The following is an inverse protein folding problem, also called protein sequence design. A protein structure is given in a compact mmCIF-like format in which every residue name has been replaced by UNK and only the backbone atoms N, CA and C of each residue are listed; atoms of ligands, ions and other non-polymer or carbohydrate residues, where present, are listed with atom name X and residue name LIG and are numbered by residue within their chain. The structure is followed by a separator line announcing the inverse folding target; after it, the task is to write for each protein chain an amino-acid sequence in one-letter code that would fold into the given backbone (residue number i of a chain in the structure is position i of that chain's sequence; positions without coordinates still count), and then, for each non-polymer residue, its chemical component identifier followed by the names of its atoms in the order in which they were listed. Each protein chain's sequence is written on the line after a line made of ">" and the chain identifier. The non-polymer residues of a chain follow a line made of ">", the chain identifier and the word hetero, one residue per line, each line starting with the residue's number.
data_IF_441544768875
#
_entry.id   IF_441544768875
#
_cell.length_a   1.000
_cell.length_b   1.000
_cell.length_c   1.000
_cell.angle_alpha   90.00
_cell.angle_beta   90.00
_cell.angle_gamma   90.00
#
_symmetry.space_group_name_H-M   'P 1'
#
loop_
_entity.id
_entity.type
_entity.pdbx_description
1 polymer ?
#
# COMPACT_ATOMS: atom_id res chain seq x y z
N UNK A 1 -5.47 27.75 32.32
CA UNK A 1 -5.57 26.04 31.41
C UNK A 1 -5.36 26.06 30.46
N UNK A 2 -4.13 26.09 29.70
CA UNK A 2 -4.53 26.67 28.27
C UNK A 2 -4.76 24.95 27.38
N UNK A 3 -5.68 25.07 26.55
CA UNK A 3 -5.59 23.68 26.11
C UNK A 3 -4.82 23.65 24.78
N UNK A 4 -4.02 22.33 24.77
CA UNK A 4 -3.03 22.02 23.75
C UNK A 4 -3.63 22.01 22.36
N UNK A 5 -3.87 22.35 21.29
CA UNK A 5 -4.65 22.36 19.87
C UNK A 5 -3.59 21.46 18.93
N UNK A 6 -4.98 21.25 18.63
CA UNK A 6 -5.10 19.06 17.69
C UNK A 6 -3.99 19.38 17.20
N UNK A 7 -3.75 17.88 17.05
CA UNK A 7 -2.42 17.88 16.01
C UNK A 7 -3.03 17.64 14.93
N UNK A 8 -2.24 18.19 13.86
CA UNK A 8 -3.15 17.79 12.34
C UNK A 8 -3.04 16.45 12.06
N UNK A 9 -4.44 15.82 11.66
CA UNK A 9 -4.97 14.72 11.14
C UNK A 9 -4.68 14.80 9.82
N UNK A 10 -3.51 15.54 9.40
CA UNK A 10 -2.74 14.78 8.02
C UNK A 10 -3.33 13.71 7.33
N UNK A 11 -3.87 13.38 6.19
CA UNK A 11 -4.16 12.20 5.63
C UNK A 11 -2.79 11.61 5.19
N UNK A 12 -3.23 10.67 5.59
CA UNK A 12 -1.41 9.48 4.93
C UNK A 12 -1.28 9.43 3.96
N UNK A 13 -2.61 9.89 2.48
CA UNK A 13 -2.01 9.87 1.77
C UNK A 13 -0.66 11.17 1.36
N UNK A 14 -0.29 12.05 2.52
CA UNK A 14 0.72 13.07 2.62
C UNK A 14 2.41 13.07 2.36
N UNK A 15 2.30 11.67 1.95
CA UNK A 15 4.41 11.09 2.31
C UNK A 15 4.30 11.19 0.98
N UNK A 16 5.82 12.11 0.96
CA UNK A 16 6.39 12.07 -0.31
C UNK A 16 7.88 11.71 -0.12
N UNK A 17 8.35 10.89 -1.32
CA UNK A 17 9.31 9.84 -0.79
C UNK A 17 10.40 11.07 -2.24
N UNK A 18 11.63 11.33 -2.03
CA UNK A 18 12.74 11.69 -2.81
C UNK A 18 14.12 10.59 -2.85
N UNK A 19 14.50 10.13 -4.00
CA UNK A 19 15.82 9.75 -4.24
C UNK A 19 16.71 10.92 -4.38
N UNK A 20 17.84 10.74 -3.24
CA UNK A 20 19.01 11.57 -3.35
C UNK A 20 19.64 11.63 -5.08
N UNK A 21 19.58 13.24 -5.77
CA UNK A 21 20.11 12.96 -6.59
C UNK A 21 19.09 13.30 -8.20
N UNK A 22 17.54 12.96 -8.12
CA UNK A 22 16.28 13.18 -8.78
C UNK A 22 15.71 14.43 -8.40
N UNK A 23 16.70 15.29 -8.51
CA UNK A 23 16.05 17.28 -8.67
C UNK A 23 16.14 17.48 -10.11
N UNK A 24 14.96 17.72 -10.44
CA UNK A 24 14.76 18.72 -11.92
C UNK A 24 14.87 20.20 -11.34
N UNK A 25 15.92 20.91 -11.63
CA UNK A 25 16.17 22.05 -10.61
C UNK A 25 14.86 23.50 -10.48
N UNK A 26 14.43 24.01 -9.28
CA UNK A 26 13.61 24.92 -9.27
C UNK A 26 13.13 24.76 -8.41
N UNK A 27 13.01 25.96 -7.66
CA UNK A 27 12.30 26.57 -6.48
C UNK A 27 11.49 25.36 -5.09
N UNK A 28 12.51 25.72 -4.14
CA UNK A 28 11.81 25.35 -2.51
C UNK A 28 10.87 26.45 -2.80
N UNK A 29 9.47 25.93 -2.54
CA UNK A 29 8.50 26.75 -2.48
C UNK A 29 7.65 26.52 -0.79
N UNK A 30 7.53 27.36 -0.09
CA UNK A 30 7.41 27.13 1.29
C UNK A 30 6.10 26.58 2.16
N UNK A 31 5.92 25.19 1.86
CA UNK A 31 4.86 24.54 1.95
C UNK A 31 5.79 22.99 2.67
N UNK A 32 6.83 22.89 2.81
CA UNK A 32 7.62 21.68 2.77
C UNK A 32 6.56 20.69 3.14
N UNK A 33 6.39 19.91 2.60
CA UNK A 33 6.15 18.30 2.51
C UNK A 33 6.95 17.76 3.30
N UNK A 34 6.37 16.81 4.66
CA UNK A 34 7.49 16.54 5.40
C UNK A 34 8.27 14.76 4.62
N UNK A 35 9.03 15.26 3.11
CA UNK A 35 9.66 14.50 2.32
C UNK A 35 10.17 13.01 3.10
N UNK A 36 10.63 12.20 2.72
CA UNK A 36 11.24 11.12 3.13
C UNK A 36 12.47 10.95 1.97
N UNK A 37 14.23 11.27 2.60
CA UNK A 37 15.00 11.20 1.75
C UNK A 37 15.80 10.02 2.00
N UNK A 38 15.18 9.27 1.09
CA UNK A 38 15.87 7.72 1.33
C UNK A 38 17.10 7.84 0.10
N UNK A 39 18.14 6.58 0.50
CA UNK A 39 19.12 6.32 -0.85
C UNK A 39 18.13 5.59 -1.65
N UNK A 40 18.83 5.09 -3.22
CA UNK A 40 17.92 4.77 -4.42
C UNK A 40 18.40 3.39 -3.94
N UNK A 41 18.75 2.45 -3.06
CA UNK A 41 19.20 1.38 -2.55
C UNK A 41 17.84 0.97 -1.54
N UNK A 42 18.13 1.74 -0.53
CA UNK A 42 16.79 1.85 0.61
C UNK A 42 15.67 2.03 0.16
N UNK A 43 15.44 2.92 -1.16
CA UNK A 43 14.01 2.92 -1.39
C UNK A 43 13.82 1.39 -1.96
N UNK A 44 14.54 1.01 -2.92
CA UNK A 44 14.18 0.10 -3.25
C UNK A 44 13.74 -1.42 -2.57
N UNK A 45 14.86 -1.24 -1.58
CA UNK A 45 15.08 -2.73 -0.79
C UNK A 45 13.72 -2.14 0.30
N UNK A 46 13.18 -0.79 0.74
CA UNK A 46 11.93 -0.59 1.01
C UNK A 46 10.83 -1.04 -0.15
N UNK A 47 10.54 -0.65 -1.17
CA UNK A 47 10.03 -1.36 -1.90
C UNK A 47 9.20 -2.50 -1.94
N UNK A 48 10.51 -3.12 -2.43
CA UNK A 48 10.01 -5.10 -2.00
C UNK A 48 9.65 -5.56 -0.44
N UNK A 49 9.76 -4.85 0.60
CA UNK A 49 9.01 -4.60 1.79
C UNK A 49 8.00 -4.85 1.50
N UNK A 50 7.56 -3.14 1.31
CA UNK A 50 6.31 -3.14 1.20
C UNK A 50 5.13 -4.13 0.46
N UNK A 51 5.47 -4.38 -0.80
CA UNK A 51 5.29 -5.53 -1.67
C UNK A 51 5.10 -6.67 -1.27
N UNK A 52 5.98 -7.15 -0.51
CA UNK A 52 5.67 -8.50 0.44
C UNK A 52 4.73 -8.39 1.36
N UNK A 53 5.03 -7.07 2.50
CA UNK A 53 3.50 -7.28 3.42
C UNK A 53 1.99 -6.72 2.43
N UNK A 54 2.45 -6.53 1.77
CA UNK A 54 0.72 -6.28 0.82
C UNK A 54 0.60 -7.47 0.92
N UNK A 55 1.15 -8.49 -0.19
CA UNK A 55 1.05 -9.54 -0.43
C UNK A 55 0.63 -10.50 0.65
N UNK A 56 1.17 -10.31 2.01
CA UNK A 56 0.60 -11.10 3.31
C UNK A 56 -0.42 -10.72 3.81
N UNK A 57 -0.74 -9.05 3.69
CA UNK A 57 -2.47 -8.54 3.81
C UNK A 57 -3.32 -9.05 2.71
N UNK A 58 -3.00 -9.28 1.75
CA UNK A 58 -4.23 -9.38 0.57
C UNK A 58 -4.23 -11.13 1.27
N UNK A 59 -3.33 -12.18 0.87
CA UNK A 59 -3.58 -13.67 1.42
C UNK A 59 -4.32 -13.48 3.32
N UNK A 60 -4.03 -12.73 4.31
CA UNK A 60 -5.06 -12.77 5.33
C UNK A 60 -5.68 -12.60 4.95
N UNK A 61 -6.60 -11.14 3.89
CA UNK A 61 -7.95 -10.81 3.41
C UNK A 61 -8.61 -12.13 3.29
N UNK A 62 -7.76 -13.09 2.28
CA UNK A 62 -8.68 -14.43 2.03
C UNK A 62 -8.42 -15.08 2.60
N UNK A 63 -7.61 -15.66 4.09
CA UNK A 63 -7.88 -16.45 4.92
C UNK A 63 -8.83 -16.62 5.85
N UNK A 64 -9.55 -14.86 5.77
CA UNK A 64 -10.44 -14.18 7.21
C UNK A 64 -11.65 -14.51 6.54
N UNK A 65 -11.90 -14.70 5.24
CA UNK A 65 -13.31 -15.32 4.60
C UNK A 65 -14.36 -15.80 6.12
N UNK A 66 -13.75 -16.83 6.16
CA UNK A 66 -14.76 -17.35 6.87
C UNK A 66 -15.36 -16.98 8.11
N UNK A 67 -14.72 -15.67 8.44
CA UNK A 67 -14.99 -14.82 9.70
C UNK A 67 -16.22 -14.00 9.65
N UNK A 68 -16.73 -13.49 7.97
CA UNK A 68 -17.73 -12.65 7.81
C UNK A 68 -18.87 -13.51 6.48
N UNK A 69 -18.32 -15.13 6.57
CA UNK A 69 -18.83 -15.77 5.95
C UNK A 69 -20.20 -16.75 6.58
N UNK A 70 -19.89 -16.83 7.88
CA UNK A 70 -20.83 -17.50 8.94
C UNK A 70 -22.38 -17.67 8.62
N UNK A 71 -22.56 -19.15 8.40
CA UNK A 71 -23.76 -19.46 8.11
C UNK A 71 -24.65 -19.49 9.35
N UNK A 72 -25.50 -19.52 9.92
CA UNK A 72 -26.18 -19.81 11.29
C UNK A 72 -26.64 -21.18 11.25
N UNK A 73 -26.32 -22.06 11.91
CA UNK A 73 -26.23 -23.34 12.36
C UNK A 73 -28.16 -23.50 12.74
N UNK A 74 -29.11 -22.70 12.78
CA UNK A 74 -30.53 -22.74 13.04
C UNK A 74 -31.05 -21.68 12.69
N UNK A 75 -32.35 -21.82 12.67
CA UNK A 75 -33.31 -20.32 12.47
C UNK A 75 -33.95 -19.91 13.50
N UNK A 76 -33.37 -20.69 14.80
CA UNK A 76 -33.49 -20.21 15.86
C UNK A 76 -33.39 -18.49 16.68
N UNK A 77 -33.80 -17.41 16.90
CA UNK A 77 -33.15 -15.97 17.19
C UNK A 77 -32.31 -16.13 17.78
N UNK A 78 -31.13 -16.81 18.44
CA UNK A 78 -29.97 -17.18 19.26
C UNK A 78 -29.03 -17.48 18.12
N UNK A 79 -29.37 -18.38 17.71
CA UNK A 79 -28.53 -18.62 16.25
C UNK A 79 -28.07 -17.32 15.12
N UNK A 80 -29.40 -16.65 14.70
CA UNK A 80 -29.70 -15.94 14.20
C UNK A 80 -28.82 -14.71 14.52
N UNK A 81 -28.83 -14.37 15.79
CA UNK A 81 -28.27 -13.00 16.39
C UNK A 81 -26.63 -13.88 16.46
N UNK A 82 -26.24 -14.48 16.77
CA UNK A 82 -25.13 -14.90 17.17
C UNK A 82 -24.04 -14.92 15.67
N UNK A 83 -24.66 -15.59 14.37
CA UNK A 83 -24.01 -15.43 13.58
C UNK A 83 -24.10 -14.30 12.78
N UNK A 84 -25.15 -13.11 13.19
CA UNK A 84 -24.60 -12.10 12.76
C UNK A 84 -23.81 -11.11 13.06
N UNK A 85 -23.78 -11.13 14.90
CA UNK A 85 -22.64 -10.58 15.61
C UNK A 85 -21.08 -11.19 14.84
N UNK A 86 -20.65 -12.38 14.90
CA UNK A 86 -19.84 -12.95 14.49
C UNK A 86 -19.41 -12.44 13.02
N UNK A 87 -20.53 -12.42 12.35
CA UNK A 87 -20.09 -11.78 10.68
C UNK A 87 -19.92 -10.31 10.74
N UNK A 88 -20.58 -9.03 11.80
CA UNK A 88 -20.61 -7.85 11.72
C UNK A 88 -18.44 -8.30 12.62
N UNK A 89 -18.19 -8.60 13.64
CA UNK A 89 -16.81 -8.83 13.56
C UNK A 89 -15.94 -9.14 12.61
N UNK A 90 -16.25 -9.95 11.74
CA UNK A 90 -15.42 -10.26 10.10
C UNK A 90 -15.28 -9.61 9.55
N UNK A 91 -16.43 -8.71 9.16
CA UNK A 91 -16.37 -7.12 8.72
C UNK A 91 -15.79 -6.38 9.18
N UNK A 92 -15.49 -5.83 10.36
CA UNK A 92 -15.08 -4.86 10.67
C UNK A 92 -13.44 -5.29 10.40
N UNK A 93 -13.16 -6.79 10.49
CA UNK A 93 -11.56 -6.86 10.64
C UNK A 93 -11.30 -7.16 8.85
N UNK A 94 -12.29 -7.22 8.20
CA UNK A 94 -12.10 -7.08 6.37
C UNK A 94 -12.03 -5.51 6.26
N UNK A 95 -12.36 -4.89 6.62
CA UNK A 95 -12.63 -3.69 6.63
C UNK A 95 -10.93 -2.65 7.06
N UNK A 96 -10.75 -3.46 7.96
CA UNK A 96 -9.39 -2.59 8.68
C UNK A 96 -8.22 -3.90 7.40
N UNK A 97 -8.15 -4.64 6.79
CA UNK A 97 -6.97 -5.09 6.85
C UNK A 97 -7.21 -4.30 5.00
N UNK A 98 -8.41 -4.16 4.41
CA UNK A 98 -8.86 -3.40 2.89
C UNK A 98 -8.06 -2.11 2.68
N UNK A 99 -8.17 -1.65 4.47
CA UNK A 99 -7.88 -0.12 4.37
C UNK A 99 -6.52 -0.45 4.25
N UNK A 100 -5.27 -1.27 5.05
CA UNK A 100 -4.50 -0.96 5.11
C UNK A 100 -3.14 -1.65 3.93
N UNK A 101 -4.17 -2.67 2.66
CA UNK A 101 -3.54 -3.16 1.63
C UNK A 101 -3.95 -1.90 0.68
N UNK A 102 -4.83 -0.78 0.88
CA UNK A 102 -5.36 0.58 0.20
C UNK A 102 -3.98 1.50 0.19
N UNK A 103 -3.61 1.35 1.26
CA UNK A 103 -2.60 2.43 2.42
C UNK A 103 -1.29 1.96 1.21
N UNK A 104 -1.01 1.02 1.62
CA UNK A 104 0.06 -0.23 1.10
C UNK A 104 0.42 0.65 -0.25
N UNK A 105 -0.70 0.28 -1.36
CA UNK A 105 -0.57 0.55 -2.53
C UNK A 105 -0.04 1.87 -3.05
N UNK A 106 -0.58 2.46 -1.80
CA UNK A 106 -0.64 4.11 -2.31
C UNK A 106 0.73 4.49 -2.21
N UNK A 107 1.60 3.85 -0.88
CA UNK A 107 2.47 4.09 -0.58
C UNK A 107 3.33 3.43 -1.48
N UNK A 108 3.54 2.45 -2.12
CA UNK A 108 4.35 1.66 -2.97
C UNK A 108 4.32 2.15 -4.30
N UNK A 109 2.84 2.82 -4.97
CA UNK A 109 2.61 3.75 -5.98
C UNK A 109 3.83 4.57 -5.83
N UNK A 110 3.55 5.37 -5.20
CA UNK A 110 4.39 6.77 -5.08
C UNK A 110 5.69 6.58 -4.47
N UNK A 111 6.53 5.40 -4.17
CA UNK A 111 7.75 4.98 -4.18
C UNK A 111 8.49 4.90 -5.58
N UNK A 112 7.31 3.72 -6.04
CA UNK A 112 7.60 3.47 -7.69
C UNK A 112 8.02 4.71 -8.42
N UNK A 113 7.02 5.64 -8.41
CA UNK A 113 7.33 7.01 -8.93
C UNK A 113 8.64 7.71 -8.65
N UNK A 114 8.91 7.72 -7.48
CA UNK A 114 10.26 8.60 -6.87
C UNK A 114 11.65 7.78 -7.60
N UNK A 115 11.57 6.10 -7.40
CA UNK A 115 12.30 5.57 -8.53
C UNK A 115 12.48 5.72 -9.63
N UNK A 116 11.84 6.54 -10.01
CA UNK A 116 11.39 6.87 -11.84
C UNK A 116 11.08 5.37 -12.20
N UNK A 117 10.48 4.49 -11.58
CA UNK A 117 9.24 3.01 -11.83
C UNK A 117 8.44 3.17 -12.33
N UNK A 118 7.93 3.70 -13.86
CA UNK A 118 6.91 3.35 -14.25
C UNK A 118 6.57 1.90 -14.86
N UNK A 119 5.12 1.64 -15.00
CA UNK A 119 5.23 0.31 -15.88
C UNK A 119 5.21 -0.15 -16.91
N UNK A 120 5.37 0.90 -17.48
CA UNK A 120 6.07 1.02 -18.96
C UNK A 120 7.58 0.29 -19.19
N UNK A 121 8.48 1.00 -18.21
CA UNK A 121 9.98 0.18 -18.52
C UNK A 121 10.49 -0.91 -18.24
N UNK A 122 9.70 -1.60 -17.30
CA UNK A 122 10.30 -3.04 -16.88
C UNK A 122 9.42 -3.94 -18.56
N UNK A 123 8.93 -3.86 -19.01
CA UNK A 123 8.25 -4.72 -20.48
C UNK A 123 9.10 -4.12 -21.43
N UNK A 124 9.73 -2.92 -21.61
CA UNK A 124 10.62 -2.46 -22.55
C UNK A 124 12.03 -3.08 -22.21
N UNK A 125 12.46 -2.88 -21.00
CA UNK A 125 13.69 -3.86 -21.09
C UNK A 125 13.92 -4.97 -21.16
N UNK A 126 13.13 -5.60 -20.49
CA UNK A 126 12.46 -7.45 -20.73
C UNK A 126 12.35 -7.22 -22.35
N UNK A 127 11.89 -6.70 -23.55
CA UNK A 127 12.03 -6.90 -24.73
C UNK A 127 13.16 -6.56 -25.20
N UNK A 128 13.70 -5.05 -24.81
CA UNK A 128 15.23 -4.69 -25.54
C UNK A 128 15.76 -6.24 -25.18
N UNK A 129 16.36 -6.40 -24.10
CA UNK A 129 17.22 -7.62 -23.51
C UNK A 129 17.03 -8.50 -24.70
N UNK A 130 15.35 -8.82 -25.12
CA UNK A 130 15.08 -10.05 -25.76
C UNK A 130 15.59 -9.85 -27.54
N UNK A 131 15.43 -8.29 -27.64
CA UNK A 131 15.98 -8.28 -29.39
C UNK A 131 17.24 -8.00 -29.03
N UNK A 132 18.23 -7.63 -28.46
CA UNK A 132 19.71 -6.90 -28.44
C UNK A 132 20.33 -8.86 -28.37
N UNK A 133 19.27 -9.59 -27.70
CA UNK A 133 20.12 -10.95 -27.65
C UNK A 133 20.00 -11.90 -29.14
N UNK A 134 18.81 -11.37 -29.73
CA UNK A 134 19.07 -11.86 -31.22
C UNK A 134 19.50 -11.15 -32.00
N UNK A 135 21.12 -10.93 -32.21
CA UNK A 135 21.87 -10.30 -33.12
C UNK A 135 21.36 -11.13 -34.38
N UNK A 136 22.05 -10.73 -35.57
CA UNK A 136 21.35 -11.19 -37.00
C UNK A 136 23.02 -12.39 -37.24
N UNK A 137 22.43 -13.20 -37.79
CA UNK A 137 23.08 -14.21 -38.60
C UNK A 137 23.34 -13.90 -39.45
#
# INVERSE_FOLDING_TARGET
>A
MTEQTGAPSRPLGDADFFAPGSQPGGSATPGAAAGFRLSREAMTAELGNLQKLRTRIDAQLDAAVPMWSIISPGQDPASLRNAAASNKSGDFYRGHLVRESTYLSTVINKMRAALGIHETTDQQAGTAVNQAGQGPI
#
